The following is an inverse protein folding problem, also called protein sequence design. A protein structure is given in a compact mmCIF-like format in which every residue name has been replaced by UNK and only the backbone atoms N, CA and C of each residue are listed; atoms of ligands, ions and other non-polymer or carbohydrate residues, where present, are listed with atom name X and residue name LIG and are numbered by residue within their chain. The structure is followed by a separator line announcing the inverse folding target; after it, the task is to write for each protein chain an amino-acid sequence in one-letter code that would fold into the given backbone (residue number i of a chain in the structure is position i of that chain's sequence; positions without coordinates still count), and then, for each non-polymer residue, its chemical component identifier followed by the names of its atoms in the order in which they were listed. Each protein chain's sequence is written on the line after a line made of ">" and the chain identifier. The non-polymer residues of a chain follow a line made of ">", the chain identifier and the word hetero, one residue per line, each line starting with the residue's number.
data_IF_989870311311
#
_entry.id   IF_989870311311
#
_cell.length_a   1.000
_cell.length_b   1.000
_cell.length_c   1.000
_cell.angle_alpha   90.00
_cell.angle_beta   90.00
_cell.angle_gamma   90.00
#
_symmetry.space_group_name_H-M   'P 1'
#
loop_
_entity.id
_entity.type
_entity.pdbx_description
1 polymer ?
#
# COMPACT_ATOMS: atom_id res chain seq x y z
N UNK A 1 9.22 35.97 35.91
CA UNK A 1 10.57 36.19 35.83
C UNK A 1 11.37 36.95 36.35
N UNK A 2 12.61 37.47 36.99
CA UNK A 2 12.91 38.83 37.79
C UNK A 2 13.19 39.90 36.91
N UNK A 3 12.81 40.81 36.91
CA UNK A 3 12.56 42.21 36.58
C UNK A 3 14.20 42.88 36.99
N UNK A 4 15.46 42.63 36.40
CA UNK A 4 16.17 43.57 36.87
C UNK A 4 15.97 44.47 36.51
N UNK A 5 16.10 46.04 37.37
CA UNK A 5 16.39 47.52 37.70
C UNK A 5 17.75 48.00 36.95
N UNK A 6 18.17 48.35 35.52
CA UNK A 6 19.14 48.81 35.29
C UNK A 6 18.82 50.30 35.31
N UNK A 7 19.90 51.33 35.65
CA UNK A 7 20.19 52.48 35.22
C UNK A 7 20.24 52.89 33.84
N UNK A 8 19.61 53.93 33.64
CA UNK A 8 20.07 54.77 32.04
C UNK A 8 21.11 54.92 31.75
N UNK A 9 21.86 54.22 30.54
CA UNK A 9 23.26 54.49 30.41
C UNK A 9 23.83 53.12 30.54
N UNK A 10 23.25 52.33 31.41
CA UNK A 10 24.20 50.88 31.65
C UNK A 10 24.28 50.04 31.07
N UNK A 11 25.81 49.40 30.69
CA UNK A 11 25.43 48.56 29.99
C UNK A 11 25.02 47.11 29.95
N UNK A 12 24.26 46.53 28.95
CA UNK A 12 23.55 45.48 28.79
C UNK A 12 24.18 44.13 28.05
N UNK A 13 24.36 43.55 28.51
CA UNK A 13 24.74 42.06 28.36
C UNK A 13 23.45 41.06 28.33
N UNK A 14 23.44 40.76 26.43
CA UNK A 14 22.91 39.47 26.28
C UNK A 14 22.28 38.15 27.59
N UNK A 15 21.63 37.72 27.34
CA UNK A 15 21.53 36.45 28.21
C UNK A 15 22.04 35.62 27.39
N UNK A 16 22.94 34.54 27.80
CA UNK A 16 22.84 33.27 27.00
C UNK A 16 21.62 32.10 27.18
N UNK A 17 21.22 31.74 25.73
CA UNK A 17 20.08 31.05 26.06
C UNK A 17 20.10 29.75 25.53
N UNK A 18 19.39 28.89 25.68
CA UNK A 18 19.55 27.16 25.06
C UNK A 18 17.86 26.45 24.82
N UNK A 19 17.66 26.13 24.38
CA UNK A 19 16.42 25.78 23.76
C UNK A 19 16.44 24.14 22.79
N UNK A 20 16.17 22.94 23.63
CA UNK A 20 16.30 21.64 23.07
C UNK A 20 15.54 21.64 21.91
N UNK A 21 15.94 21.51 20.90
CA UNK A 21 16.02 21.01 20.03
C UNK A 21 16.10 22.00 18.63
N UNK A 22 16.25 23.19 18.79
CA UNK A 22 16.50 24.65 17.90
C UNK A 22 18.01 25.09 18.25
N UNK A 23 18.23 25.66 17.13
CA UNK A 23 19.71 26.74 17.13
C UNK A 23 18.88 28.09 17.58
N UNK A 24 19.77 28.68 18.20
CA UNK A 24 19.36 30.18 18.81
C UNK A 24 19.62 30.85 17.45
N UNK A 25 18.69 32.07 16.61
CA UNK A 25 18.85 32.50 15.30
C UNK A 25 19.27 34.09 15.99
N UNK A 26 19.10 34.47 16.93
CA UNK A 26 19.34 35.36 17.63
C UNK A 26 17.80 36.22 18.34
N UNK A 27 18.17 37.58 18.78
CA UNK A 27 16.82 38.25 19.18
C UNK A 27 16.20 38.78 18.23
N UNK A 28 15.21 39.23 18.26
CA UNK A 28 13.92 39.57 17.31
C UNK A 28 14.01 40.84 17.21
N UNK A 29 15.19 41.79 18.14
CA UNK A 29 15.80 43.36 17.40
C UNK A 29 16.99 43.51 17.97
N UNK A 30 18.15 43.86 17.52
CA UNK A 30 19.25 44.12 17.93
C UNK A 30 18.93 44.67 19.49
N UNK A 31 20.06 43.89 20.12
CA UNK A 31 20.10 44.18 21.22
C UNK A 31 21.12 45.40 21.94
N UNK A 32 20.62 46.58 22.34
CA UNK A 32 21.41 47.67 22.25
C UNK A 32 22.92 47.47 23.77
N UNK A 33 23.48 47.84 23.15
CA UNK A 33 25.06 48.20 24.55
C UNK A 33 24.73 48.86 25.89
N UNK A 34 23.65 49.41 25.91
CA UNK A 34 23.95 50.59 26.93
C UNK A 34 21.65 50.53 27.09
N UNK A 35 21.40 50.46 28.04
CA UNK A 35 19.94 50.53 28.57
C UNK A 35 19.40 52.07 28.35
N UNK A 36 18.40 51.95 27.40
CA UNK A 36 17.58 53.14 26.71
C UNK A 36 16.50 53.63 27.81
N UNK A 37 16.26 55.07 27.63
CA UNK A 37 15.54 55.57 28.36
C UNK A 37 13.91 55.14 28.72
N UNK A 38 13.92 53.76 28.27
CA UNK A 38 12.46 53.12 28.04
C UNK A 38 12.64 51.62 27.99
N UNK A 39 11.80 50.98 28.57
CA UNK A 39 11.73 49.65 28.97
C UNK A 39 11.70 48.98 27.51
N UNK A 40 12.35 47.89 27.18
CA UNK A 40 12.38 47.02 26.05
C UNK A 40 12.21 45.18 26.40
N UNK A 41 11.47 44.85 25.41
CA UNK A 41 11.37 43.61 25.83
C UNK A 41 12.18 42.52 24.41
N UNK A 42 12.64 41.72 24.53
CA UNK A 42 13.83 40.97 23.36
C UNK A 42 12.85 39.40 23.39
N UNK A 43 12.37 39.18 22.15
CA UNK A 43 12.49 37.73 22.27
C UNK A 43 13.14 36.91 21.55
N UNK A 44 13.84 35.90 21.94
CA UNK A 44 14.53 34.62 21.29
C UNK A 44 14.30 34.25 20.11
N UNK A 45 14.78 34.19 18.89
CA UNK A 45 14.74 33.61 17.44
C UNK A 45 14.88 32.04 17.59
N UNK A 46 13.84 31.40 17.42
CA UNK A 46 14.83 29.64 16.80
C UNK A 46 14.34 29.71 15.90
N UNK A 47 15.70 28.62 15.23
CA UNK A 47 15.23 27.91 13.83
C UNK A 47 15.66 26.20 14.59
N UNK A 48 14.27 25.75 13.77
CA UNK A 48 14.53 24.51 14.36
C UNK A 48 15.65 23.31 13.64
N UNK A 49 16.58 22.73 14.64
CA UNK A 49 17.46 22.15 14.32
C UNK A 49 16.77 20.85 13.36
N UNK A 50 16.85 20.62 12.11
CA UNK A 50 16.66 19.72 11.13
C UNK A 50 17.62 18.40 11.13
N UNK A 51 16.34 17.37 11.67
CA UNK A 51 17.33 15.75 11.75
C UNK A 51 16.50 15.00 10.80
N UNK A 52 17.30 13.86 10.26
CA UNK A 52 16.89 12.74 9.51
C UNK A 52 16.86 11.71 10.27
N UNK A 53 15.70 10.69 10.31
CA UNK A 53 15.69 9.33 10.70
C UNK A 53 15.83 8.79 9.49
N UNK A 54 16.89 7.70 9.54
CA UNK A 54 17.16 6.90 8.26
C UNK A 54 16.13 5.28 9.24
N UNK A 55 15.34 4.68 7.87
CA UNK A 55 15.01 3.41 8.43
C UNK A 55 15.73 1.97 7.87
N UNK A 56 16.15 1.31 8.57
CA UNK A 56 16.54 -0.08 7.56
C UNK A 56 15.97 -1.06 7.50
N UNK A 57 15.66 -1.66 6.57
CA UNK A 57 14.64 -3.26 6.78
C UNK A 57 16.00 -4.47 6.27
N UNK A 58 15.51 -5.25 7.09
CA UNK A 58 16.51 -6.75 6.99
C UNK A 58 16.19 -7.16 5.48
N UNK A 59 17.01 -7.69 4.58
CA UNK A 59 16.90 -8.53 3.42
C UNK A 59 16.46 -9.79 3.50
N UNK A 60 15.32 -9.89 2.95
CA UNK A 60 14.84 -11.51 2.94
C UNK A 60 16.14 -12.63 2.68
N UNK A 61 17.15 -12.60 1.72
CA UNK A 61 17.91 -13.24 1.71
C UNK A 61 19.30 -13.63 1.87
N UNK A 62 19.20 -12.38 2.40
CA UNK A 62 20.72 -12.20 3.37
C UNK A 62 20.85 -11.28 4.35
N UNK A 63 21.74 -11.65 5.39
CA UNK A 63 21.74 -10.68 6.75
C UNK A 63 22.35 -8.95 6.72
N UNK A 64 22.29 -8.89 5.43
CA UNK A 64 21.91 -7.51 5.27
C UNK A 64 20.77 -6.52 5.47
N UNK A 65 20.85 -5.23 5.23
CA UNK A 65 19.83 -3.98 5.64
C UNK A 65 20.10 -3.36 4.80
N UNK A 66 18.73 -2.90 4.34
CA UNK A 66 18.65 -1.88 2.59
C UNK A 66 18.08 -0.86 3.67
N UNK A 67 18.59 0.42 2.55
CA UNK A 67 18.11 1.52 3.67
C UNK A 67 16.43 1.53 2.92
N UNK A 68 15.43 2.30 4.19
CA UNK A 68 13.97 2.27 3.33
C UNK A 68 13.91 4.10 3.74
N UNK A 69 13.43 4.44 3.29
CA UNK A 69 13.25 6.11 3.12
C UNK A 69 13.90 7.24 4.37
N UNK A 70 13.75 8.01 4.19
CA UNK A 70 14.70 8.99 5.15
C UNK A 70 13.15 9.67 5.34
N UNK A 71 12.93 10.12 6.88
CA UNK A 71 11.62 10.70 7.28
C UNK A 71 12.29 12.51 7.71
N UNK A 72 11.85 13.19 6.67
CA UNK A 72 12.54 14.91 7.46
C UNK A 72 11.80 15.50 8.53
N UNK A 73 12.38 16.25 8.99
CA UNK A 73 12.05 17.27 10.26
C UNK A 73 10.46 17.46 10.03
N UNK A 74 9.65 17.64 8.85
CA UNK A 74 9.05 17.97 8.98
C UNK A 74 7.41 17.36 9.14
N UNK A 75 7.50 15.96 9.97
CA UNK A 75 6.83 14.78 10.07
C UNK A 75 6.24 14.49 9.04
N UNK A 76 6.51 14.26 7.92
CA UNK A 76 6.25 13.30 6.86
C UNK A 76 6.19 12.03 6.57
N UNK A 77 5.97 10.85 6.95
CA UNK A 77 6.54 9.73 6.58
C UNK A 77 4.91 9.38 5.46
N UNK A 78 5.93 8.98 4.05
CA UNK A 78 5.47 8.18 2.92
C UNK A 78 5.19 6.80 2.91
N UNK A 79 4.71 5.93 3.36
CA UNK A 79 5.30 4.81 3.05
C UNK A 79 4.48 4.01 1.97
N UNK A 80 5.56 3.43 0.86
CA UNK A 80 5.34 2.60 -0.39
C UNK A 80 5.43 1.50 -0.39
N UNK A 81 4.98 0.39 -0.08
CA UNK A 81 4.99 -0.90 0.10
C UNK A 81 4.47 -1.69 -1.45
N UNK A 82 5.34 -2.22 -1.36
CA UNK A 82 5.40 -3.22 -2.62
C UNK A 82 5.27 -4.05 -2.44
N UNK A 83 4.36 -5.66 -2.87
CA UNK A 83 4.65 -6.82 -2.55
C UNK A 83 4.33 -7.74 -3.69
N UNK A 84 5.19 -8.70 -4.06
CA UNK A 84 4.81 -9.45 -5.04
C UNK A 84 3.63 -10.60 -4.58
N UNK A 85 2.50 -10.20 -5.45
CA UNK A 85 1.44 -11.64 -5.00
C UNK A 85 2.24 -13.06 -5.89
N UNK A 86 1.38 -13.95 -5.02
CA UNK A 86 1.84 -14.96 -5.20
C UNK A 86 0.93 -15.76 -6.96
N UNK A 87 1.22 -16.28 -7.56
CA UNK A 87 0.57 -16.88 -8.95
C UNK A 87 0.05 -18.27 -8.45
N UNK A 88 -1.26 -18.90 -9.22
CA UNK A 88 -1.68 -20.01 -9.00
C UNK A 88 -2.44 -20.54 -10.07
N UNK A 89 -2.26 -21.47 -10.55
CA UNK A 89 -2.91 -22.25 -12.21
C UNK A 89 -4.06 -22.01 -11.60
N UNK A 90 -4.90 -21.53 -12.99
CA UNK A 90 -6.60 -21.93 -13.15
C UNK A 90 -6.72 -22.71 -14.39
N UNK A 91 -8.03 -23.49 -14.16
CA UNK A 91 -7.83 -24.41 -15.35
C UNK A 91 -9.09 -24.58 -15.59
N UNK A 92 -9.98 -24.78 -17.00
CA UNK A 92 -10.99 -24.52 -17.40
C UNK A 92 -10.70 -26.13 -18.14
N UNK A 93 -11.86 -27.49 -17.52
CA UNK A 93 -11.85 -28.36 -17.80
C UNK A 93 -13.26 -29.14 -18.53
N UNK A 94 -13.15 -30.28 -18.89
CA UNK A 94 -14.22 -31.20 -19.25
C UNK A 94 -13.92 -32.51 -18.31
N UNK A 95 -14.20 -32.55 -17.05
CA UNK A 95 -13.92 -33.42 -16.51
C UNK A 95 -14.53 -35.26 -17.14
N UNK A 96 -15.44 -34.89 -17.76
CA UNK A 96 -15.82 -36.28 -18.32
C UNK A 96 -15.63 -36.68 -19.35
N UNK A 97 -14.76 -35.69 -20.13
CA UNK A 97 -13.92 -36.33 -21.40
C UNK A 97 -12.41 -36.03 -21.59
N UNK A 98 -12.47 -36.00 -20.22
CA UNK A 98 -10.66 -35.40 -19.48
C UNK A 98 -10.21 -33.94 -20.75
N UNK A 99 -10.99 -33.07 -21.00
CA UNK A 99 -10.51 -31.81 -22.01
C UNK A 99 -10.06 -30.97 -21.01
N UNK A 100 -8.89 -30.74 -21.63
CA UNK A 100 -8.34 -29.06 -21.40
C UNK A 100 -8.77 -28.19 -22.11
N UNK A 101 -9.63 -27.06 -21.95
CA UNK A 101 -9.81 -26.06 -22.21
C UNK A 101 -8.99 -24.77 -22.45
N UNK A 102 -8.53 -24.49 -21.38
CA UNK A 102 -7.67 -23.46 -20.78
C UNK A 102 -6.64 -24.41 -19.88
N UNK A 103 -5.65 -23.66 -19.39
CA UNK A 103 -4.74 -23.56 -18.18
C UNK A 103 -3.77 -22.21 -18.31
N UNK A 104 -3.38 -21.69 -17.12
CA UNK A 104 -2.96 -20.59 -17.19
C UNK A 104 -2.75 -19.91 -15.61
N UNK A 105 -1.60 -19.28 -15.80
CA UNK A 105 -0.93 -18.62 -14.19
C UNK A 105 -1.60 -17.15 -13.54
N UNK A 106 -2.58 -17.34 -12.80
CA UNK A 106 -3.06 -16.09 -12.77
C UNK A 106 -2.87 -16.02 -11.03
N UNK A 107 -2.48 -14.34 -11.01
CA UNK A 107 -1.83 -13.67 -9.73
C UNK A 107 -2.85 -13.90 -9.11
N UNK A 108 -2.65 -14.30 -7.58
CA UNK A 108 -3.68 -14.16 -6.54
C UNK A 108 -4.75 -13.01 -6.43
N UNK A 109 -6.07 -12.99 -6.40
CA UNK A 109 -7.24 -11.73 -6.61
C UNK A 109 -7.30 -11.20 -7.73
N UNK A 110 -6.46 -11.87 -8.85
CA UNK A 110 -7.01 -10.88 -10.40
C UNK A 110 -8.16 -11.84 -10.87
N UNK A 111 -9.09 -11.05 -11.81
CA UNK A 111 -10.19 -11.03 -12.06
C UNK A 111 -10.12 -12.75 -12.51
N UNK A 112 -10.94 -13.52 -12.55
CA UNK A 112 -11.10 -14.83 -13.50
C UNK A 112 -11.52 -14.75 -14.80
N UNK A 113 -11.28 -15.10 -16.16
CA UNK A 113 -12.12 -14.58 -17.28
C UNK A 113 -11.95 -15.98 -18.04
N UNK A 114 -13.13 -16.62 -17.95
CA UNK A 114 -13.78 -18.17 -18.38
C UNK A 114 -13.24 -17.60 -20.13
N UNK A 115 -13.01 -19.07 -20.52
CA UNK A 115 -12.44 -19.12 -21.89
C UNK A 115 -14.42 -18.58 -22.79
N UNK A 116 -14.39 -18.13 -23.73
CA UNK A 116 -16.06 -17.94 -24.22
C UNK A 116 -16.61 -18.62 -25.15
N UNK A 117 -15.81 -19.90 -25.75
CA UNK A 117 -15.52 -20.26 -26.96
C UNK A 117 -15.60 -21.78 -26.68
N UNK A 118 -16.07 -22.67 -25.68
CA UNK A 118 -15.45 -23.91 -25.29
C UNK A 118 -16.65 -25.00 -26.02
N UNK A 119 -16.46 -25.42 -26.98
CA UNK A 119 -17.27 -26.30 -27.47
C UNK A 119 -17.45 -27.82 -27.01
N UNK A 120 -18.81 -28.39 -26.76
CA UNK A 120 -18.61 -29.95 -26.52
C UNK A 120 -17.76 -30.86 -27.26
N UNK A 121 -17.66 -31.62 -26.83
CA UNK A 121 -17.22 -32.76 -27.66
C UNK A 121 -18.33 -33.37 -28.65
N UNK A 122 -17.94 -34.38 -29.24
CA UNK A 122 -18.88 -35.92 -29.67
C UNK A 122 -19.71 -36.52 -28.75
N UNK A 123 -19.20 -36.74 -28.23
CA UNK A 123 -19.65 -37.34 -26.68
C UNK A 123 -21.07 -36.74 -26.15
N UNK A 124 -21.34 -35.51 -26.51
CA UNK A 124 -22.93 -34.26 -26.30
C UNK A 124 -23.70 -34.62 -27.58
N UNK A 125 -24.82 -34.85 -27.00
CA UNK A 125 -26.20 -34.37 -27.68
C UNK A 125 -25.40 -33.65 -29.07
N UNK A 126 -25.93 -33.61 -30.41
CA UNK A 126 -25.90 -32.69 -30.91
C UNK A 126 -26.61 -31.15 -30.47
N UNK A 127 -26.23 -30.06 -30.43
CA UNK A 127 -26.85 -29.03 -29.97
C UNK A 127 -26.58 -28.60 -28.46
N UNK A 128 -25.76 -29.27 -28.06
CA UNK A 128 -25.54 -29.03 -26.60
C UNK A 128 -24.55 -27.48 -26.77
N UNK A 129 -24.76 -26.65 -26.33
CA UNK A 129 -23.59 -25.50 -25.82
C UNK A 129 -23.01 -25.54 -24.73
N UNK A 130 -22.38 -24.48 -24.37
CA UNK A 130 -21.30 -24.81 -22.85
C UNK A 130 -22.79 -23.52 -22.37
N UNK A 131 -22.94 -23.64 -20.99
CA UNK A 131 -24.14 -23.09 -20.17
C UNK A 131 -23.35 -22.35 -19.17
N UNK A 132 -22.43 -23.26 -18.35
CA UNK A 132 -21.24 -22.40 -17.83
C UNK A 132 -20.17 -22.77 -17.05
N UNK A 133 -19.38 -22.61 -16.55
CA UNK A 133 -18.54 -23.34 -15.64
C UNK A 133 -18.57 -22.74 -14.29
N UNK A 134 -18.75 -24.37 -13.68
CA UNK A 134 -19.22 -24.90 -12.15
C UNK A 134 -17.75 -25.00 -11.88
N UNK A 135 -17.59 -24.87 -10.53
CA UNK A 135 -16.35 -24.96 -9.97
C UNK A 135 -16.46 -26.66 -9.49
N UNK A 136 -14.87 -26.78 -9.72
CA UNK A 136 -14.71 -28.53 -8.69
C UNK A 136 -14.57 -28.39 -7.53
N UNK A 137 -14.84 -28.98 -6.77
CA UNK A 137 -14.75 -29.38 -5.27
C UNK A 137 -14.40 -28.79 -4.49
N UNK A 138 -14.42 -27.59 -3.45
CA UNK A 138 -12.61 -27.35 -3.01
C UNK A 138 -13.11 -25.67 -3.18
N UNK A 139 -13.36 -25.40 -4.01
CA UNK A 139 -13.42 -23.86 -4.57
C UNK A 139 -14.51 -22.83 -4.19
N UNK A 140 -15.12 -22.27 -3.00
CA UNK A 140 -15.60 -21.41 -3.25
C UNK A 140 -15.08 -19.95 -3.12
N UNK A 141 -15.64 -19.55 -3.81
CA UNK A 141 -17.20 -18.96 -4.21
C UNK A 141 -17.74 -18.94 -5.72
N UNK A 142 -18.91 -19.66 -5.96
CA UNK A 142 -19.42 -19.60 -6.82
C UNK A 142 -18.90 -18.51 -8.20
N UNK A 143 -19.21 -18.66 -9.29
CA UNK A 143 -19.46 -17.34 -10.59
C UNK A 143 -20.49 -17.04 -10.91
N UNK A 144 -21.59 -16.76 -9.69
CA UNK A 144 -22.93 -16.19 -10.05
C UNK A 144 -23.31 -14.93 -9.82
N UNK A 145 -21.88 -13.78 -9.14
CA UNK A 145 -22.42 -12.85 -9.30
C UNK A 145 -21.82 -12.20 -10.14
N UNK A 146 -22.61 -11.27 -10.88
CA UNK A 146 -22.29 -10.24 -12.04
C UNK A 146 -20.32 -9.28 -11.75
N UNK A 147 -19.52 -9.76 -12.03
CA UNK A 147 -18.33 -8.88 -12.03
C UNK A 147 -17.04 -10.15 -12.52
N UNK A 148 -17.26 -11.65 -11.86
CA UNK A 148 -16.59 -13.16 -11.95
C UNK A 148 -15.96 -13.14 -10.67
N UNK A 149 -15.12 -14.17 -10.43
CA UNK A 149 -14.93 -14.88 -8.98
C UNK A 149 -13.47 -14.11 -9.50
N UNK A 150 -12.72 -13.81 -8.07
CA UNK A 150 -11.15 -13.60 -8.10
C UNK A 150 -10.45 -14.68 -8.03
N UNK A 151 -9.23 -15.14 -7.98
CA UNK A 151 -8.42 -16.11 -8.02
C UNK A 151 -8.11 -16.17 -6.67
N UNK A 152 -8.46 -17.39 -6.22
CA UNK A 152 -7.63 -17.70 -4.89
C UNK A 152 -6.51 -18.05 -4.40
N UNK A 153 -6.47 -17.98 -3.58
CA UNK A 153 -4.93 -18.57 -2.48
C UNK A 153 -4.59 -19.66 -2.38
N UNK A 154 -5.25 -20.74 -3.49
CA UNK A 154 -4.16 -22.01 -4.34
C UNK A 154 -4.84 -22.17 -5.74
N UNK A 155 -4.59 -23.15 -6.24
CA UNK A 155 -4.91 -23.51 -7.48
C UNK A 155 -6.38 -23.73 -7.36
N UNK A 156 -7.38 -23.05 -8.95
CA UNK A 156 -8.30 -23.14 -9.22
C UNK A 156 -8.66 -23.71 -10.39
N UNK A 157 -9.93 -24.57 -10.39
CA UNK A 157 -10.00 -25.64 -11.68
C UNK A 157 -11.47 -25.79 -11.73
N UNK A 158 -12.42 -25.32 -13.13
CA UNK A 158 -13.85 -25.05 -13.60
C UNK A 158 -13.98 -26.37 -14.53
N UNK A 159 -15.22 -26.96 -14.16
CA UNK A 159 -15.84 -27.34 -15.12
C UNK A 159 -16.71 -26.94 -16.21
N UNK A 160 -16.60 -27.33 -17.20
CA UNK A 160 -17.84 -27.26 -18.16
C UNK A 160 -18.90 -27.47 -18.23
N UNK A 161 -20.12 -27.18 -18.28
CA UNK A 161 -21.52 -27.45 -17.94
C UNK A 161 -21.63 -27.25 -19.83
N UNK A 162 -22.27 -28.03 -20.25
CA UNK A 162 -23.23 -28.76 -21.48
C UNK A 162 -24.20 -28.69 -21.29
N UNK A 163 -25.07 -28.20 -22.37
CA UNK A 163 -26.55 -28.53 -22.02
C UNK A 163 -27.68 -27.65 -23.37
N UNK A 164 -28.53 -27.97 -23.62
CA UNK A 164 -29.48 -27.37 -24.78
C UNK A 164 -29.11 -25.87 -24.28
N UNK A 165 -29.42 -24.94 -25.20
CA UNK A 165 -29.56 -23.44 -25.19
C UNK A 165 -31.02 -22.85 -24.60
N UNK A 166 -31.95 -24.07 -25.11
CA UNK A 166 -33.58 -23.78 -24.31
C UNK A 166 -33.73 -24.56 -22.75
N UNK A 167 -32.31 -24.74 -22.01
CA UNK A 167 -32.76 -25.53 -21.08
C UNK A 167 -33.14 -26.98 -20.83
N UNK A 168 -33.95 -27.68 -22.48
CA UNK A 168 -34.29 -28.67 -22.71
C UNK A 168 -33.53 -30.12 -22.38
N UNK A 169 -33.86 -31.52 -21.63
CA UNK A 169 -33.42 -32.59 -21.51
C UNK A 169 -33.52 -33.52 -22.57
N UNK A 170 -32.30 -33.69 -22.83
CA UNK A 170 -32.27 -34.83 -23.86
C UNK A 170 -33.02 -36.16 -23.60
N UNK A 171 -33.79 -36.50 -24.13
CA UNK A 171 -34.75 -37.66 -23.86
C UNK A 171 -33.66 -38.90 -24.52
#
# INVERSE_FOLDING_TARGET
>A
MPVSQLAYGAPITAPTVTRPGYTFAGWSQPVPSTMPGQDQTFQAVWQATSYQVLYYQQNLNDDGFTQAEAVTADGTLTLKLYYTRNSYTLSFVDSMQSINYSTMQVKYGAPIVPPADATPSNFYPPGFVLITWDPVEGDTPSLELPGGANMPAHDASYNARFGFPDGGIGL
#
